data_IF_753042995956
#
_entry.id   IF_753042995956
#
_cell.length_a   1.000
_cell.length_b   1.000
_cell.length_c   1.000
_cell.angle_alpha   90.00
_cell.angle_beta   90.00
_cell.angle_gamma   90.00
#
_symmetry.space_group_name_H-M   'P 1'
#
loop_
_entity.id
_entity.type
_entity.pdbx_description
1 polymer ?
#
# COMPACT_ATOMS: atom_id res chain seq x y z
N UNK A 1 -32.65 -3.38 -1.45
CA UNK A 1 -31.46 -2.41 -1.54
C UNK A 1 -31.04 -1.37 -0.51
N UNK A 2 -30.11 -2.05 0.53
CA UNK A 2 -29.88 -1.66 1.85
C UNK A 2 -29.29 -0.38 1.75
N UNK A 3 -29.72 1.01 2.73
CA UNK A 3 -29.24 1.74 2.75
C UNK A 3 -27.93 1.77 3.72
N UNK A 4 -26.79 2.24 3.10
CA UNK A 4 -25.30 2.71 3.84
C UNK A 4 -25.72 3.45 5.16
N UNK A 5 -25.34 2.80 6.39
CA UNK A 5 -25.29 3.42 7.90
C UNK A 5 -24.10 4.45 7.48
N UNK A 6 -24.35 5.57 8.43
CA UNK A 6 -23.97 6.82 8.52
C UNK A 6 -22.60 6.58 9.71
N UNK A 7 -22.03 5.32 9.87
CA UNK A 7 -20.87 4.97 10.58
C UNK A 7 -19.82 4.03 9.73
N UNK A 8 -20.63 3.90 8.49
CA UNK A 8 -19.94 2.54 7.38
C UNK A 8 -18.27 3.35 6.78
N UNK A 9 -16.89 2.59 6.77
CA UNK A 9 -16.16 2.98 6.39
C UNK A 9 -16.14 3.47 5.15
N UNK A 10 -15.81 4.64 4.21
CA UNK A 10 -15.48 4.63 3.35
C UNK A 10 -14.58 3.61 2.83
N UNK A 11 -14.55 2.45 1.96
CA UNK A 11 -14.02 1.61 1.10
C UNK A 11 -12.95 2.15 -0.35
N UNK A 12 -11.98 1.85 0.03
CA UNK A 12 -11.24 1.91 -1.62
C UNK A 12 -10.36 0.68 -1.08
N UNK A 13 -10.52 0.20 -2.50
CA UNK A 13 -9.54 -1.24 -2.73
C UNK A 13 -8.89 -0.78 -3.92
N UNK A 14 -7.68 -1.37 -3.78
CA UNK A 14 -7.10 -1.22 -5.37
C UNK A 14 -5.86 -2.25 -5.17
N UNK A 15 -4.85 -1.61 -5.96
CA UNK A 15 -3.19 -3.03 -6.33
C UNK A 15 -2.38 -1.24 -5.81
N UNK A 16 -1.50 -1.96 -4.97
CA UNK A 16 -0.27 -0.71 -4.39
C UNK A 16 0.69 -0.73 -6.17
N UNK A 17 0.48 0.86 -6.29
CA UNK A 17 1.91 1.57 -7.48
C UNK A 17 2.72 2.06 -6.51
N UNK A 18 4.18 2.22 -7.36
CA UNK A 18 4.70 3.42 -7.15
C UNK A 18 4.22 4.61 -6.94
N UNK A 19 4.81 5.37 -6.22
CA UNK A 19 4.11 6.82 -6.13
C UNK A 19 5.88 7.91 -6.16
N UNK A 20 6.14 8.94 -5.89
CA UNK A 20 7.30 9.65 -6.07
C UNK A 20 8.24 9.57 -5.04
N UNK A 21 7.98 8.52 -3.78
CA UNK A 21 8.83 7.96 -2.81
C UNK A 21 9.11 8.89 -2.18
N UNK A 22 8.77 10.03 -2.14
CA UNK A 22 9.36 11.31 -0.96
C UNK A 22 8.99 11.07 -0.11
N UNK A 23 7.79 10.29 0.07
CA UNK A 23 7.67 9.85 1.97
C UNK A 23 8.55 8.69 2.72
N UNK A 24 9.00 7.86 2.01
CA UNK A 24 10.11 7.06 2.23
C UNK A 24 11.71 7.86 2.49
N UNK A 25 11.65 9.18 1.83
CA UNK A 25 12.84 10.15 2.44
C UNK A 25 12.77 10.32 3.60
N UNK A 26 11.32 11.10 3.98
CA UNK A 26 11.23 11.46 5.09
C UNK A 26 10.83 10.70 6.15
N UNK A 27 10.92 9.30 5.91
CA UNK A 27 10.90 7.97 7.24
C UNK A 27 9.14 7.70 7.00
N UNK A 28 8.18 8.51 6.36
CA UNK A 28 6.84 7.56 5.80
C UNK A 28 6.57 7.58 4.71
N UNK A 29 7.06 6.05 4.78
CA UNK A 29 6.67 4.99 3.46
C UNK A 29 5.44 4.99 3.29
N UNK A 30 4.63 5.36 2.18
CA UNK A 30 3.43 4.98 1.61
C UNK A 30 3.23 3.82 0.82
N UNK A 31 1.85 3.72 0.94
CA UNK A 31 1.04 2.41 -0.14
C UNK A 31 0.29 3.44 -1.03
N UNK A 32 0.35 3.72 -2.44
CA UNK A 32 -0.43 4.47 -3.19
C UNK A 32 -1.68 3.94 -3.90
N UNK A 33 -2.68 4.46 -3.95
CA UNK A 33 -3.86 3.86 -4.90
C UNK A 33 -4.31 4.68 -5.84
N UNK A 34 -4.12 4.97 -7.23
CA UNK A 34 -5.08 5.51 -8.11
C UNK A 34 -5.98 5.16 -7.66
N UNK A 35 -7.24 6.85 -7.42
CA UNK A 35 -8.45 7.07 -7.24
C UNK A 35 -9.07 7.37 -8.28
N UNK A 36 -9.96 6.57 -8.86
CA UNK A 36 -11.15 6.67 -9.98
C UNK A 36 -12.39 7.07 -9.47
N UNK A 37 -12.74 7.11 -7.88
CA UNK A 37 -13.95 7.64 -7.63
C UNK A 37 -14.14 8.79 -6.73
N UNK A 38 -15.16 9.30 -7.50
CA UNK A 38 -15.75 10.45 -7.46
C UNK A 38 -16.72 10.47 -5.74
N UNK A 39 -16.35 11.85 -4.96
CA UNK A 39 -17.52 11.52 -4.32
C UNK A 39 -16.71 11.88 -2.64
N UNK A 40 -15.37 10.85 -2.57
CA UNK A 40 -14.50 11.24 -1.28
C UNK A 40 -14.06 12.02 -1.39
N UNK A 41 -13.50 13.00 -0.28
CA UNK A 41 -13.31 14.66 -0.31
C UNK A 41 -11.77 14.14 0.22
N UNK A 42 -11.22 15.36 -0.01
CA UNK A 42 -9.57 15.74 -0.12
C UNK A 42 -9.38 15.87 1.27
N UNK A 43 -8.58 15.09 1.93
CA UNK A 43 -7.77 15.05 3.46
C UNK A 43 -6.98 14.24 3.76
N UNK A 44 -6.73 14.08 5.10
CA UNK A 44 -6.11 13.23 5.72
C UNK A 44 -7.27 12.29 6.84
N UNK A 45 -7.18 11.06 6.84
CA UNK A 45 -7.87 10.40 7.57
C UNK A 45 -7.38 9.04 8.23
N UNK A 46 -7.66 8.86 9.63
CA UNK A 46 -7.76 7.71 10.50
C UNK A 46 -8.23 6.22 9.73
N UNK A 47 -7.55 5.28 9.72
CA UNK A 47 -7.93 4.36 8.26
C UNK A 47 -7.18 3.10 8.97
N UNK A 48 -7.65 1.99 8.19
CA UNK A 48 -7.11 0.44 8.45
C UNK A 48 -6.68 -0.08 6.93
N UNK A 49 -5.35 -0.74 6.53
CA UNK A 49 -5.60 -1.41 5.24
C UNK A 49 -5.35 -3.16 5.53
N UNK A 50 -6.17 -3.72 5.09
CA UNK A 50 -5.68 -4.73 4.67
C UNK A 50 -5.23 -5.22 3.60
N UNK A 51 -4.44 -6.21 3.70
CA UNK A 51 -3.62 -7.05 2.76
C UNK A 51 -4.62 -8.09 2.90
N UNK A 52 -4.86 -8.44 1.43
CA UNK A 52 -5.52 -9.30 0.61
C UNK A 52 -4.20 -10.57 0.23
N UNK A 53 -3.18 -10.12 0.43
CA UNK A 53 -2.41 -11.39 -0.18
C UNK A 53 -2.08 -12.42 1.32
N UNK A 54 -2.41 -11.98 2.24
CA UNK A 54 -1.58 -12.48 3.38
C UNK A 54 -3.17 -12.23 4.77
N UNK A 55 -4.12 -11.57 4.44
CA UNK A 55 -4.98 -11.22 5.41
C UNK A 55 -4.57 -10.19 6.57
N UNK A 56 -3.53 -9.49 6.55
CA UNK A 56 -3.14 -8.76 7.53
C UNK A 56 -3.67 -7.66 7.98
N UNK A 57 -4.13 -6.57 8.87
CA UNK A 57 -4.53 -5.49 8.95
C UNK A 57 -3.60 -4.54 9.88
N UNK A 58 -3.60 -3.81 9.09
CA UNK A 58 -2.65 -2.21 9.61
C UNK A 58 -3.68 -1.29 10.02
N UNK A 59 -3.08 -0.14 11.09
CA UNK A 59 -3.72 1.06 11.52
C UNK A 59 -3.03 1.83 10.51
N UNK A 60 -3.43 2.75 9.25
CA UNK A 60 -3.09 3.90 8.88
C UNK A 60 -2.67 4.92 8.91
N UNK A 61 -2.44 5.94 8.61
CA UNK A 61 -2.78 7.65 8.26
C UNK A 61 -2.69 7.66 6.88
N UNK A 62 -4.21 8.21 6.33
CA UNK A 62 -4.05 7.98 5.06
C UNK A 62 -4.52 9.33 4.76
N UNK A 63 -3.89 9.60 3.28
CA UNK A 63 -3.66 10.78 2.67
C UNK A 63 -4.40 10.51 1.31
N UNK A 64 -5.36 11.10 1.51
CA UNK A 64 -6.49 11.54 0.14
C UNK A 64 -6.27 12.72 -0.53
N UNK A 65 -5.86 12.89 -1.51
CA UNK A 65 -5.43 14.21 -2.33
C UNK A 65 -4.85 14.10 -3.59
N UNK A 66 -4.86 15.11 -4.47
CA UNK A 66 -4.39 15.38 -5.79
C UNK A 66 -2.78 15.67 -5.98
N UNK A 67 -1.75 14.92 -6.54
CA UNK A 67 -0.52 15.28 -7.13
C UNK A 67 -0.46 16.39 -8.19
N UNK A 68 -0.10 17.76 -7.60
CA UNK A 68 -0.10 19.31 -8.59
C UNK A 68 1.79 19.05 -9.42
N UNK A 69 1.57 17.82 -9.41
CA UNK A 69 3.07 17.60 -10.58
C UNK A 69 2.59 18.21 -11.76
N UNK A 70 3.33 19.11 -12.35
CA UNK A 70 3.40 19.49 -13.70
C UNK A 70 2.07 19.61 -14.49
N UNK A 71 0.72 19.07 -14.44
CA UNK A 71 -0.74 18.86 -14.64
C UNK A 71 -1.35 19.90 -13.81
N UNK A 72 -0.81 20.16 -13.05
CA UNK A 72 -1.81 21.48 -12.08
C UNK A 72 -2.83 20.93 -11.26
N UNK A 73 -4.61 21.30 -12.27
CA UNK A 73 -5.73 20.51 -11.24
C UNK A 73 -5.82 19.28 -11.92
N UNK A 74 -5.08 18.80 -13.46
CA UNK A 74 -5.46 17.63 -13.31
C UNK A 74 -4.76 16.42 -13.52
N UNK A 75 -3.92 16.97 -12.22
CA UNK A 75 -3.46 15.16 -11.76
C UNK A 75 -3.73 14.43 -11.40
N UNK A 76 -3.38 12.79 -11.15
CA UNK A 76 -4.51 11.78 -11.02
C UNK A 76 -4.07 12.07 -9.25
N UNK A 77 -5.44 11.96 -8.96
CA UNK A 77 -6.19 11.53 -7.33
C UNK A 77 -5.50 10.50 -7.08
N UNK A 78 -5.25 10.48 -5.91
CA UNK A 78 -4.55 8.98 -5.18
C UNK A 78 -4.84 9.30 -3.48
N UNK A 79 -4.85 7.79 -3.24
CA UNK A 79 -4.77 7.48 -2.07
C UNK A 79 -3.42 7.01 -1.12
N UNK A 80 -2.72 7.62 -0.10
CA UNK A 80 -1.42 7.23 -0.10
C UNK A 80 -1.22 6.83 1.21
N UNK A 81 -1.62 5.69 1.99
CA UNK A 81 -1.32 5.03 3.13
C UNK A 81 -0.26 4.69 3.75
N UNK A 82 -0.04 5.23 5.09
CA UNK A 82 1.18 4.98 6.01
C UNK A 82 0.55 4.25 7.13
N UNK A 83 1.54 2.64 6.73
CA UNK A 83 1.01 2.07 7.52
C UNK A 83 1.60 2.31 8.97
N UNK A 84 0.95 2.10 10.21
CA UNK A 84 1.63 2.33 11.44
C UNK A 84 2.24 0.95 11.70
N UNK A 85 3.88 0.62 12.80
CA UNK A 85 4.33 -0.50 13.00
C UNK A 85 4.54 -1.02 11.54
N UNK A 86 4.74 -0.85 10.46
CA UNK A 86 4.98 -1.85 8.76
C UNK A 86 5.92 -1.17 8.67
N UNK A 87 6.85 -2.63 8.79
CA UNK A 87 8.43 -2.60 7.96
C UNK A 87 8.11 -3.52 6.59
N UNK A 88 8.36 -2.87 5.65
CA UNK A 88 8.10 -3.62 4.35
C UNK A 88 7.67 -2.52 3.10
N UNK A 89 7.16 -3.26 1.98
CA UNK A 89 7.03 -2.75 0.68
C UNK A 89 5.37 -3.57 0.63
N UNK A 90 4.57 -2.88 -0.03
CA UNK A 90 3.26 -3.12 -0.11
C UNK A 90 2.66 -3.06 -1.69
N UNK A 91 4.02 -2.50 -2.88
CA UNK A 91 4.02 -2.74 -4.24
C UNK A 91 3.24 -4.38 -4.36
N UNK A 92 2.78 -3.68 -5.70
CA UNK A 92 1.97 -5.12 -6.38
C UNK A 92 0.83 -5.62 -5.24
N UNK A 93 0.57 -5.45 -3.96
CA UNK A 93 -0.47 -6.28 -3.30
C UNK A 93 -1.29 -5.51 -3.66
N UNK A 94 -2.89 -6.38 -3.57
CA UNK A 94 -4.17 -5.78 -3.68
C UNK A 94 -4.62 -5.94 -2.06
N UNK A 95 -4.86 -4.75 -1.86
CA UNK A 95 -4.84 -3.50 -0.66
C UNK A 95 -6.62 -3.44 -0.63
N UNK A 96 -7.35 -3.34 0.80
CA UNK A 96 -8.33 -2.75 1.03
C UNK A 96 -8.15 -2.07 1.85
N UNK A 97 -8.42 -0.50 1.71
CA UNK A 97 -8.50 0.28 2.78
C UNK A 97 -9.48 1.12 3.46
N UNK A 98 -9.64 0.92 4.60
CA UNK A 98 -10.96 1.41 4.96
C UNK A 98 -10.90 2.90 5.54
N UNK A 99 -11.57 3.98 5.37
CA UNK A 99 -11.14 5.14 5.70
C UNK A 99 -12.37 5.12 6.68
N UNK A 100 -12.15 5.50 8.24
CA UNK A 100 -12.63 5.51 9.23
C UNK A 100 -13.13 7.03 9.52
N UNK A 101 -12.43 8.05 10.11
CA UNK A 101 -12.36 9.55 10.43
C UNK A 101 -11.46 10.53 9.48
N UNK A 102 -12.11 11.19 9.31
CA UNK A 102 -11.30 12.58 8.83
C UNK A 102 -10.70 13.38 9.95
N UNK A 103 -9.25 13.30 9.96
CA UNK A 103 -8.20 14.08 10.58
C UNK A 103 -8.13 15.64 10.67
N UNK A 104 -7.78 15.94 8.98
CA UNK A 104 -7.87 17.30 8.59
C UNK A 104 -8.13 17.45 7.51
N UNK A 105 -8.17 18.46 7.39
CA UNK A 105 -7.76 18.45 5.41
C UNK A 105 -7.05 19.18 4.91
N UNK A 106 -6.79 18.85 3.59
CA UNK A 106 -4.86 19.01 2.99
C UNK A 106 -4.30 20.22 3.41
N UNK A 107 -3.13 20.14 3.02
CA UNK A 107 -2.17 21.57 3.43
C UNK A 107 -1.02 21.43 3.10
N UNK A 108 -0.67 22.68 2.69
CA UNK A 108 0.54 22.57 1.52
C UNK A 108 1.46 22.61 3.03
N UNK A 109 2.87 22.78 3.06
CA UNK A 109 4.15 23.11 3.88
C UNK A 109 5.16 23.74 3.15
N UNK A 110 5.80 24.71 3.94
CA UNK A 110 7.13 25.67 3.58
C UNK A 110 8.42 24.53 4.06
N UNK A 111 8.49 23.45 3.34
CA UNK A 111 9.79 23.07 3.37
C UNK A 111 10.02 21.26 4.38
N UNK A 112 10.27 20.49 4.48
CA UNK A 112 10.50 19.24 4.62
C UNK A 112 10.53 18.96 6.12
N UNK A 113 10.78 19.68 7.04
CA UNK A 113 10.90 19.90 8.63
C UNK A 113 9.04 19.81 8.76
N UNK A 114 8.33 21.20 8.56
CA UNK A 114 7.03 21.45 9.08
C UNK A 114 6.05 20.25 8.33
N UNK A 115 6.52 19.46 7.19
CA UNK A 115 5.62 18.31 6.37
C UNK A 115 5.84 17.16 7.55
N UNK A 116 7.37 17.15 8.12
CA UNK A 116 7.27 15.75 8.90
C UNK A 116 7.08 15.43 9.97
N UNK A 117 6.73 17.37 10.66
CA UNK A 117 6.20 17.06 11.74
C UNK A 117 4.71 17.16 11.78
N UNK A 118 4.05 17.33 10.66
CA UNK A 118 2.41 17.15 10.55
C UNK A 118 2.40 16.10 10.71
N UNK A 119 3.11 15.33 9.76
CA UNK A 119 2.83 13.60 9.56
C UNK A 119 2.82 12.53 11.02
N UNK A 120 4.16 13.16 12.14
CA UNK A 120 3.86 12.71 13.20
C UNK A 120 2.74 12.89 13.85
N UNK A 121 2.21 14.25 13.41
CA UNK A 121 0.76 14.73 14.58
C UNK A 121 0.15 13.57 13.74
N UNK A 122 -0.25 13.03 12.38
CA UNK A 122 -1.43 12.29 12.18
C UNK A 122 -0.98 11.57 12.81
N UNK A 123 0.11 10.48 12.21
CA UNK A 123 0.29 9.41 13.04
C UNK A 123 -0.11 9.38 14.52
N UNK A 124 0.37 10.21 15.64
CA UNK A 124 -0.49 10.30 16.60
C UNK A 124 -1.27 10.25 16.90
N UNK A 125 -2.27 11.12 15.84
CA UNK A 125 -3.98 11.24 16.12
C UNK A 125 -4.70 9.64 15.28
N UNK A 126 -4.21 9.30 14.57
CA UNK A 126 -4.77 7.95 13.96
C UNK A 126 -4.56 6.83 15.60
N UNK A 127 -3.16 6.68 16.38
CA UNK A 127 -3.46 5.90 17.50
C UNK A 127 -4.65 6.25 18.16
N UNK A 128 -4.40 7.51 18.64
CA UNK A 128 -5.82 8.21 19.88
C UNK A 128 -7.09 7.96 19.53
N UNK A 129 -7.47 7.90 18.35
CA UNK A 129 -8.66 7.30 17.34
C UNK A 129 -9.20 5.93 17.73
N UNK A 130 -7.77 5.04 17.31
CA UNK A 130 -7.42 3.68 17.19
C UNK A 130 -8.02 3.12 18.68
N UNK A 131 -7.60 3.70 19.87
CA UNK A 131 -7.83 3.51 21.18
C UNK A 131 -9.25 3.86 21.81
N UNK A 132 -9.77 4.92 21.45
CA UNK A 132 -10.83 5.46 21.60
C UNK A 132 -11.94 4.44 21.28
N UNK A 133 -12.24 3.85 19.80
CA UNK A 133 -12.56 2.91 19.45
C UNK A 133 -12.55 1.77 19.95
N UNK A 134 -11.74 1.54 20.47
CA UNK A 134 -11.13 0.05 21.57
C UNK A 134 -11.94 0.23 22.98
N UNK A 135 -11.91 1.51 23.39
CA UNK A 135 -12.78 1.79 24.60
C UNK A 135 -14.43 1.45 24.47
N UNK A 136 -14.72 2.30 23.34
CA UNK A 136 -16.00 2.39 23.21
C UNK A 136 -16.98 1.03 23.82
N UNK A 137 -18.28 1.27 24.70
CA UNK A 137 -19.03 0.23 25.08
C UNK A 137 -19.45 -0.68 24.05
N UNK A 138 -20.07 -2.18 23.76
CA UNK A 138 -19.81 -3.30 22.92
C UNK A 138 -21.72 -2.60 22.50
N UNK A 139 -22.09 -1.45 22.75
CA UNK A 139 -23.39 -1.04 21.87
C UNK A 139 -22.95 -0.74 20.49
N UNK A 140 -23.54 -1.10 19.34
CA UNK A 140 -23.10 -1.08 18.13
C UNK A 140 -21.96 -1.85 17.52
N UNK A 141 -22.27 -3.33 17.54
CA UNK A 141 -22.11 -4.13 16.65
C UNK A 141 -20.52 -4.23 15.88
N UNK A 142 -19.45 -3.92 16.03
CA UNK A 142 -18.11 -4.01 15.26
C UNK A 142 -16.89 -3.88 16.38
N UNK A 143 -16.45 -4.48 17.31
CA UNK A 143 -14.87 -4.43 17.57
C UNK A 143 -14.26 -4.05 16.42
N UNK A 144 -13.42 -3.69 15.84
CA UNK A 144 -12.57 -3.57 15.16
C UNK A 144 -11.54 -4.90 15.25
N UNK A 145 -11.06 -5.51 14.07
CA UNK A 145 -10.35 -6.62 14.30
C UNK A 145 -8.63 -5.86 14.76
N UNK A 146 -8.75 -5.00 15.55
CA UNK A 146 -7.74 -4.61 16.05
C UNK A 146 -7.41 -5.69 17.26
N UNK A 147 -6.97 -7.06 16.70
CA UNK A 147 -5.40 -7.31 17.30
C UNK A 147 -4.85 -6.74 16.48
N UNK A 148 -4.41 -5.39 17.05
CA UNK A 148 -2.96 -5.12 17.18
C UNK A 148 -1.90 -6.56 17.36
N UNK A 149 -1.57 -6.60 16.21
CA UNK A 149 -0.69 -8.20 16.43
C UNK A 149 0.84 -7.31 17.17
N UNK A 150 1.35 -7.92 17.94
CA UNK A 150 1.79 -7.54 18.79
C UNK A 150 2.90 -6.39 18.14
N UNK A 151 3.36 -5.06 18.57
CA UNK A 151 4.09 -4.20 17.98
C UNK A 151 5.30 -5.42 17.64
N UNK A 152 5.46 -5.52 16.36
CA UNK A 152 6.77 -6.72 15.53
C UNK A 152 7.79 -5.78 16.28
N UNK A 153 8.93 -6.48 16.68
CA UNK A 153 9.95 -5.83 17.11
C UNK A 153 10.86 -6.06 15.46
N UNK A 154 12.18 -5.36 15.13
CA UNK A 154 12.17 -4.92 14.13
C UNK A 154 12.73 -6.56 13.65
N UNK A 155 13.05 -7.10 14.12
CA UNK A 155 13.81 -8.76 13.73
C UNK A 155 12.25 -9.40 13.20
N UNK A 156 11.25 -9.78 13.66
CA UNK A 156 9.76 -10.39 13.31
C UNK A 156 9.84 -9.97 12.50
N UNK A 157 9.59 -8.17 11.95
CA UNK A 157 9.43 -7.50 10.66
C UNK A 157 10.64 -7.62 9.56
N UNK A 158 11.59 -7.96 10.09
CA UNK A 158 12.75 -8.25 8.90
C UNK A 158 12.86 -9.75 8.19
N UNK A 159 12.50 -10.25 9.24
CA UNK A 159 12.28 -12.13 9.06
C UNK A 159 10.87 -12.41 8.01
N UNK A 160 9.86 -11.00 8.30
CA UNK A 160 8.84 -11.07 7.61
C UNK A 160 8.82 -10.73 6.04
N UNK A 161 9.56 -9.50 5.97
CA UNK A 161 10.10 -9.08 4.94
C UNK A 161 10.64 -9.84 4.27
N UNK A 162 11.57 -10.58 4.73
CA UNK A 162 12.16 -11.29 3.57
C UNK A 162 11.59 -12.77 3.30
N UNK A 163 10.66 -13.13 4.00
CA UNK A 163 9.72 -14.44 3.58
C UNK A 163 9.21 -13.99 2.60
N UNK A 164 8.31 -12.45 2.59
CA UNK A 164 7.40 -12.63 1.62
C UNK A 164 8.16 -11.74 0.07
N UNK A 165 9.47 -11.52 -0.07
CA UNK A 165 9.98 -11.28 -0.95
C UNK A 165 10.83 -12.45 -1.73
N UNK A 166 11.11 -13.52 -0.97
CA UNK A 166 11.45 -15.05 -1.09
C UNK A 166 9.97 -15.01 -2.17
N UNK A 167 9.15 -15.27 -1.71
CA UNK A 167 7.48 -15.95 -2.32
C UNK A 167 7.65 -15.14 -3.53
N UNK A 168 7.65 -14.11 -3.42
CA UNK A 168 7.46 -13.25 -4.83
C UNK A 168 8.64 -13.60 -5.78
N UNK A 169 10.01 -13.54 -5.13
CA UNK A 169 11.16 -13.93 -6.28
C UNK A 169 11.23 -15.22 -6.62
N UNK A 170 10.12 -15.98 -6.21
CA UNK A 170 10.00 -17.64 -6.44
C UNK A 170 8.95 -17.59 -7.52
N UNK A 171 7.98 -16.53 -7.19
CA UNK A 171 6.65 -16.96 -8.31
C UNK A 171 7.54 -16.23 -9.72
N UNK A 172 7.93 -14.87 -9.58
CA UNK A 172 8.55 -14.36 -10.90
C UNK A 172 9.51 -15.50 -11.52
N UNK A 173 10.33 -16.48 -10.94
CA UNK A 173 11.53 -16.75 -11.12
C UNK A 173 10.37 -18.45 -11.90
N UNK A 174 9.19 -18.44 -11.27
CA UNK A 174 8.28 -20.09 -12.37
C UNK A 174 7.89 -19.28 -13.25
N UNK A 175 7.69 -17.85 -13.53
CA UNK A 175 6.86 -17.11 -14.53
C UNK A 175 7.92 -17.33 -15.62
N UNK A 176 9.16 -16.95 -15.32
CA UNK A 176 9.86 -16.66 -16.88
C UNK A 176 10.82 -18.13 -16.58
N UNK A 177 10.82 -19.01 -16.17
CA UNK A 177 11.25 -20.35 -16.47
C UNK A 177 10.37 -20.85 -17.49
N UNK A 178 8.91 -21.40 -17.44
CA UNK A 178 8.07 -21.70 -18.12
C UNK A 178 8.01 -20.74 -19.84
N UNK A 179 8.58 -19.27 -19.67
CA UNK A 179 8.59 -18.58 -20.95
C UNK A 179 10.21 -19.08 -21.55
N UNK A 180 10.83 -19.37 -20.79
CA UNK A 180 12.43 -19.58 -21.35
C UNK A 180 12.26 -21.11 -21.67
N UNK A 181 11.84 -22.16 -21.04
CA UNK A 181 11.40 -23.82 -21.73
C UNK A 181 10.32 -23.79 -22.77
N UNK A 182 9.49 -22.61 -23.37
CA UNK A 182 8.84 -22.90 -24.35
C UNK A 182 9.42 -22.00 -25.75
N UNK A 183 10.73 -21.51 -25.16
CA UNK A 183 11.46 -20.73 -26.41
C UNK A 183 10.53 -19.34 -26.75
N UNK A 184 9.58 -19.16 -25.59
CA UNK A 184 9.29 -17.73 -26.05
C UNK A 184 10.14 -16.11 -25.41
N UNK A 185 11.03 -16.01 -25.22
CA UNK A 185 11.83 -15.14 -24.33
C UNK A 185 11.52 -13.84 -25.21
N UNK A 186 12.01 -14.51 -26.74
CA UNK A 186 11.25 -12.66 -27.06
C UNK A 186 10.64 -12.36 -26.75
N UNK A 187 9.30 -13.52 -26.75
CA UNK A 187 7.96 -12.29 -26.23
C UNK A 187 7.95 -11.72 -24.92
N UNK A 188 8.73 -12.24 -24.38
CA UNK A 188 8.88 -11.81 -22.81
C UNK A 188 8.31 -9.91 -22.75
N UNK A 189 7.46 -9.92 -21.81
CA UNK A 189 6.72 -8.25 -21.42
C UNK A 189 6.45 -8.32 -20.27
N UNK A 190 6.75 -7.23 -19.62
CA UNK A 190 6.20 -6.91 -18.02
C UNK A 190 5.08 -7.53 -17.94
N UNK A 191 3.87 -7.55 -19.18
CA UNK A 191 2.70 -7.47 -18.86
C UNK A 191 2.05 -9.24 -18.79
N UNK A 192 2.83 -9.99 -19.84
CA UNK A 192 3.02 -11.46 -19.61
C UNK A 192 3.70 -11.66 -18.64
N UNK A 193 4.17 -11.46 -18.16
CA UNK A 193 5.43 -11.63 -16.72
C UNK A 193 4.64 -11.63 -15.41
N UNK A 194 3.88 -10.38 -15.72
CA UNK A 194 2.62 -10.06 -14.50
C UNK A 194 1.68 -10.61 -14.57
N UNK A 195 0.71 -11.21 -15.68
CA UNK A 195 -0.12 -12.28 -15.68
C UNK A 195 -0.18 -13.90 -14.96
N UNK A 196 0.86 -14.23 -15.70
CA UNK A 196 1.87 -15.36 -15.17
C UNK A 196 2.24 -15.49 -13.80
N UNK A 197 3.01 -14.60 -13.07
CA UNK A 197 3.03 -14.49 -11.79
C UNK A 197 2.45 -13.87 -10.53
N UNK A 198 1.12 -13.26 -11.37
CA UNK A 198 0.51 -12.51 -10.67
C UNK A 198 0.48 -11.23 -9.94
N UNK A 199 2.03 -10.70 -10.20
CA UNK A 199 2.98 -10.09 -9.67
C UNK A 199 2.28 -8.86 -10.48
N UNK A 200 1.81 -7.29 -10.49
CA UNK A 200 1.43 -6.64 -10.79
C UNK A 200 2.30 -5.64 -11.52
N UNK A 201 1.82 -5.47 -13.08
CA UNK A 201 2.63 -5.15 -14.22
C UNK A 201 3.79 -3.45 -13.36
N UNK A 202 2.78 -2.92 -12.92
CA UNK A 202 3.34 -1.60 -12.41
C UNK A 202 4.84 -1.51 -11.74
N UNK A 203 4.78 -2.97 -10.30
CA UNK A 203 5.74 -3.21 -9.60
C UNK A 203 6.72 -3.62 -10.52
N UNK A 204 6.87 -5.01 -11.32
CA UNK A 204 7.46 -5.06 -12.49
C UNK A 204 8.18 -3.58 -13.17
N UNK A 205 7.26 -3.05 -13.42
CA UNK A 205 8.20 -2.15 -14.16
C UNK A 205 8.95 -1.12 -13.64
N UNK A 206 8.62 -1.30 -12.13
CA UNK A 206 9.23 -0.23 -11.23
C UNK A 206 10.63 -1.37 -10.90
N UNK A 207 10.55 -2.36 -10.27
CA UNK A 207 11.36 -3.15 -9.75
C UNK A 207 12.68 -3.02 -10.71
N UNK A 208 12.14 -3.67 -12.16
CA UNK A 208 12.64 -4.10 -13.36
C UNK A 208 12.69 -2.71 -14.45
N UNK A 209 13.34 -1.94 -14.56
CA UNK A 209 13.14 -1.07 -15.60
C UNK A 209 12.84 -1.72 -17.52
N UNK A 210 13.56 -2.40 -17.66
CA UNK A 210 13.47 -3.45 -19.00
C UNK A 210 13.23 -4.67 -18.97
N UNK A 211 12.87 -5.14 -19.58
CA UNK A 211 12.51 -6.44 -19.70
C UNK A 211 13.78 -7.41 -19.55
N UNK A 212 15.16 -6.91 -20.04
CA UNK A 212 16.08 -7.21 -19.12
C UNK A 212 16.52 -7.96 -18.19
N UNK A 213 16.45 -6.58 -17.36
CA UNK A 213 16.38 -6.74 -16.05
C UNK A 213 15.57 -7.71 -15.65
N UNK A 214 14.62 -7.84 -15.66
CA UNK A 214 13.30 -8.86 -15.25
C UNK A 214 13.32 -10.10 -15.45
N UNK A 215 13.91 -10.75 -16.73
CA UNK A 215 14.70 -11.96 -17.24
C UNK A 215 16.18 -12.12 -16.63
N UNK A 216 17.23 -11.04 -16.17
CA UNK A 216 18.01 -11.73 -15.18
C UNK A 216 17.41 -11.69 -13.91
N UNK A 217 16.54 -10.93 -13.44
CA UNK A 217 16.85 -11.22 -12.13
C UNK A 217 15.53 -12.50 -11.77
N UNK A 218 15.06 -13.05 -12.89
CA UNK A 218 13.95 -14.31 -12.29
C UNK A 218 15.18 -15.49 -12.75
N UNK A 219 16.50 -15.54 -13.64
CA UNK A 219 17.07 -16.54 -13.80
C UNK A 219 18.47 -16.70 -12.32
N UNK A 220 18.72 -15.23 -11.55
CA UNK A 220 19.35 -15.90 -11.05
C UNK A 220 18.88 -16.06 -9.52
N UNK A 221 17.87 -16.68 -9.49
CA UNK A 221 17.07 -17.52 -8.27
C UNK A 221 17.00 -18.83 -8.80
N UNK A 222 18.10 -19.43 -7.38
CA UNK A 222 18.24 -20.90 -7.96
C UNK A 222 16.96 -21.96 -8.51
N UNK A 223 16.69 -22.57 -9.19
CA UNK A 223 15.60 -23.52 -9.48
C UNK A 223 15.28 -24.40 -8.17
N UNK A 224 14.24 -24.32 -7.48
CA UNK A 224 14.38 -25.30 -6.24
C UNK A 224 13.53 -27.05 -6.91
#
# INVERSE_FOLDING_TARGET
MSAAHPDSPIVVTGVVVPGDQRGRLLGFPTANLPLDVGGLSDGVYAGTVIDETDGSTHLAAVSVGRRTSFYGRDGERLLEAHLLDYAGDLYGHAIRVELHAKLRPQRRYRGAEALVEQLRRDVAATRTWARERESAPPHRGRRLPVRARRVLDSRDLERRQAERESLRLAALARSVGELLESGAEREATHELVAERSRIPVAYLRWAYPTTQDLLAAASSVPRL
#
